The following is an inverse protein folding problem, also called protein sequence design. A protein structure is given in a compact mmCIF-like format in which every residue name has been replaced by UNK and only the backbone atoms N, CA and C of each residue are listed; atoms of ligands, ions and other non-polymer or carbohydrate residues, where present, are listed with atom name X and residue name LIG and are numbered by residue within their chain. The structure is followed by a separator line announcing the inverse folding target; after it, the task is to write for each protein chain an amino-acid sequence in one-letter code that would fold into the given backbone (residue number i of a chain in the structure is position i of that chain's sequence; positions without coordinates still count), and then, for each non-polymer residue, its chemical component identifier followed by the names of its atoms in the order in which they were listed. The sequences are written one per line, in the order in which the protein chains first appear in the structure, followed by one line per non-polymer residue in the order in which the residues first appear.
data_IF_643063432247
#
_entry.id   IF_643063432247
#
_cell.length_a   1.000
_cell.length_b   1.000
_cell.length_c   1.000
_cell.angle_alpha   90.00
_cell.angle_beta   90.00
_cell.angle_gamma   90.00
#
_symmetry.space_group_name_H-M   'P 1'
#
loop_
_entity.id
_entity.type
_entity.pdbx_description
1 polymer ?
#
# COMPACT_ATOMS: atom_id res chain seq x y z
N UNK A 1 -49.46 36.39 -68.68
CA UNK A 1 -48.51 35.67 -66.84
C UNK A 1 -47.29 35.43 -66.80
N UNK A 2 -46.45 35.94 -65.95
CA UNK A 2 -45.38 35.89 -65.75
C UNK A 2 -45.14 35.16 -63.99
N UNK A 3 -44.64 33.97 -64.45
CA UNK A 3 -44.74 33.32 -63.13
C UNK A 3 -43.48 33.47 -62.29
N UNK A 4 -42.75 34.53 -61.61
CA UNK A 4 -41.29 34.20 -61.07
C UNK A 4 -41.14 33.32 -59.56
N UNK A 5 -40.31 32.57 -60.20
CA UNK A 5 -40.06 31.77 -59.50
C UNK A 5 -39.02 31.67 -57.88
N UNK A 6 -39.26 32.33 -56.76
CA UNK A 6 -38.73 32.86 -55.70
C UNK A 6 -37.72 31.38 -55.32
N UNK A 7 -36.78 30.82 -55.45
CA UNK A 7 -36.07 29.89 -54.79
C UNK A 7 -35.30 30.29 -53.25
N UNK A 8 -35.92 30.25 -52.41
CA UNK A 8 -35.46 29.64 -50.93
C UNK A 8 -34.35 28.82 -50.60
N UNK A 9 -32.86 29.51 -50.61
CA UNK A 9 -31.85 28.53 -50.30
C UNK A 9 -32.11 28.47 -48.54
N UNK A 10 -32.33 27.37 -48.45
CA UNK A 10 -32.80 27.02 -46.99
C UNK A 10 -30.98 27.13 -45.91
N UNK A 11 -30.01 27.58 -46.28
CA UNK A 11 -29.02 27.52 -45.15
C UNK A 11 -28.99 26.06 -43.59
N UNK A 12 -28.99 25.25 -44.36
CA UNK A 12 -28.86 24.12 -43.41
C UNK A 12 -27.13 24.48 -42.38
N UNK A 13 -27.27 24.78 -41.32
CA UNK A 13 -26.24 24.67 -40.38
C UNK A 13 -26.06 23.52 -39.99
N UNK A 14 -25.47 22.69 -40.43
CA UNK A 14 -24.68 21.81 -40.31
C UNK A 14 -23.86 21.83 -38.46
N UNK A 15 -24.37 22.52 -37.64
CA UNK A 15 -23.37 21.95 -36.44
C UNK A 15 -22.53 20.74 -36.28
N UNK A 16 -21.33 20.77 -36.64
CA UNK A 16 -20.43 19.77 -36.44
C UNK A 16 -20.68 19.88 -34.44
N UNK A 17 -21.65 18.73 -34.36
CA UNK A 17 -21.53 17.73 -32.93
C UNK A 17 -20.03 16.99 -32.60
N UNK A 18 -18.95 17.85 -32.24
CA UNK A 18 -17.62 17.35 -32.03
C UNK A 18 -18.15 16.12 -30.89
N UNK A 19 -18.33 15.16 -31.35
CA UNK A 19 -18.80 14.48 -30.06
C UNK A 19 -17.22 14.35 -29.56
N UNK A 20 -17.81 14.90 -28.25
CA UNK A 20 -16.22 14.74 -27.02
C UNK A 20 -16.00 12.66 -26.87
N UNK A 21 -15.03 13.16 -26.76
CA UNK A 21 -14.18 11.42 -27.18
C UNK A 21 -14.92 10.48 -25.45
N UNK A 22 -15.58 9.45 -25.82
CA UNK A 22 -16.27 8.85 -25.05
C UNK A 22 -15.41 8.41 -24.01
N UNK A 23 -14.98 8.23 -22.85
CA UNK A 23 -13.37 8.44 -22.27
C UNK A 23 -13.92 6.97 -21.18
N UNK A 24 -12.65 6.06 -21.61
CA UNK A 24 -12.48 4.67 -21.00
C UNK A 24 -12.45 4.93 -18.69
N UNK A 25 -12.69 3.98 -18.16
CA UNK A 25 -13.66 4.04 -16.74
C UNK A 25 -14.89 5.21 -17.35
N UNK A 26 -16.02 4.72 -17.71
CA UNK A 26 -17.32 5.52 -18.38
C UNK A 26 -17.60 6.94 -17.69
N UNK A 27 -17.71 7.80 -18.47
CA UNK A 27 -17.60 9.30 -17.79
C UNK A 27 -16.49 9.84 -17.33
N UNK A 28 -15.25 8.89 -17.45
CA UNK A 28 -13.98 9.64 -17.21
C UNK A 28 -13.66 10.52 -17.99
N UNK A 29 -12.07 11.09 -18.28
CA UNK A 29 -11.11 11.98 -18.43
C UNK A 29 -10.02 11.06 -19.08
N UNK A 30 -9.30 10.98 -19.97
CA UNK A 30 -8.09 11.32 -20.68
C UNK A 30 -7.10 10.80 -19.28
N UNK A 31 -6.20 9.90 -19.36
CA UNK A 31 -5.31 9.10 -18.48
C UNK A 31 -3.81 9.09 -19.03
N UNK A 32 -3.95 9.31 -20.86
CA UNK A 32 -2.68 9.15 -21.29
C UNK A 32 -1.56 10.36 -20.59
N UNK A 33 -0.26 9.72 -20.67
CA UNK A 33 1.12 9.68 -19.96
C UNK A 33 0.65 9.62 -18.60
N UNK A 34 -0.36 8.95 -18.09
CA UNK A 34 -0.24 7.75 -16.23
C UNK A 34 0.38 6.73 -16.88
N UNK A 35 1.62 6.82 -16.29
CA UNK A 35 2.29 5.70 -16.14
C UNK A 35 2.24 4.10 -15.42
N UNK A 36 1.23 4.59 -14.34
CA UNK A 36 0.74 3.95 -13.32
C UNK A 36 -0.26 2.53 -14.24
N UNK A 37 -1.06 2.80 -15.17
CA UNK A 37 -1.73 1.94 -16.10
C UNK A 37 -1.15 1.33 -17.18
N UNK A 38 -1.54 0.01 -17.65
CA UNK A 38 -0.80 -0.55 -18.91
C UNK A 38 -2.26 -1.40 -19.14
N UNK A 39 -1.99 -1.64 -20.81
CA UNK A 39 -2.95 -2.54 -21.30
C UNK A 39 -2.99 -4.21 -21.10
N UNK A 40 -4.02 -5.04 -20.69
CA UNK A 40 -3.18 -6.70 -20.53
C UNK A 40 -4.54 -6.88 -21.69
N UNK A 41 -4.07 -8.00 -22.74
CA UNK A 41 -4.71 -8.45 -23.61
C UNK A 41 -3.79 -10.51 -23.38
N UNK A 42 -4.92 -11.26 -23.10
CA UNK A 42 -4.96 -12.43 -22.97
C UNK A 42 -5.68 -13.45 -24.00
N UNK A 43 -5.32 -13.54 -25.31
CA UNK A 43 -6.40 -14.03 -26.25
C UNK A 43 -7.42 -12.93 -26.67
N UNK A 44 -8.60 -13.00 -26.40
CA UNK A 44 -9.60 -11.91 -26.53
C UNK A 44 -10.35 -11.28 -25.73
N UNK A 45 -9.52 -11.82 -24.54
CA UNK A 45 -9.72 -11.03 -23.09
C UNK A 45 -8.74 -9.70 -23.06
N UNK A 46 -9.59 -8.62 -22.82
CA UNK A 46 -8.95 -7.57 -22.63
C UNK A 46 -9.06 -6.56 -21.24
N UNK A 47 -7.80 -6.56 -20.72
CA UNK A 47 -7.53 -6.02 -18.85
C UNK A 47 -6.85 -5.15 -18.77
N UNK A 48 -7.14 -4.33 -18.04
CA UNK A 48 -5.93 -3.39 -17.82
C UNK A 48 -5.01 -4.00 -16.71
N UNK A 49 -4.04 -3.11 -15.83
CA UNK A 49 -2.87 -3.76 -15.30
C UNK A 49 -2.45 -2.60 -14.65
N UNK A 50 -1.78 -2.23 -13.30
CA UNK A 50 -1.29 -1.42 -12.43
C UNK A 50 -0.02 -1.77 -12.92
N UNK A 51 1.10 -1.20 -13.22
CA UNK A 51 2.53 -1.22 -13.52
C UNK A 51 3.02 -0.60 -12.08
N UNK A 52 3.14 -1.90 -11.57
CA UNK A 52 3.70 -1.62 -10.31
C UNK A 52 5.13 -1.38 -9.72
N UNK A 53 6.12 -1.76 -10.89
CA UNK A 53 7.66 -1.88 -10.96
C UNK A 53 7.89 -1.77 -12.53
N UNK A 54 9.56 -1.66 -12.95
CA UNK A 54 9.16 -1.80 -14.10
C UNK A 54 9.27 -3.31 -14.86
N UNK A 55 9.08 -3.93 -14.12
CA UNK A 55 8.98 -5.64 -14.42
C UNK A 55 7.82 -6.52 -13.81
N UNK A 56 6.81 -5.92 -12.82
CA UNK A 56 5.71 -6.36 -12.05
C UNK A 56 4.37 -5.46 -12.60
N UNK A 57 3.27 -5.99 -13.45
CA UNK A 57 1.88 -5.85 -13.52
C UNK A 57 0.80 -6.51 -12.76
N UNK A 58 0.14 -5.88 -11.74
CA UNK A 58 -0.98 -6.68 -10.56
C UNK A 58 -1.97 -6.02 -11.59
N UNK A 59 -2.83 -7.25 -11.50
CA UNK A 59 -4.13 -7.19 -12.48
C UNK A 59 -5.08 -8.06 -11.64
N UNK A 60 -6.27 -8.48 -12.20
CA UNK A 60 -7.13 -9.17 -11.95
C UNK A 60 -6.74 -10.62 -12.29
N UNK A 61 -7.33 -11.56 -11.13
CA UNK A 61 -7.24 -12.92 -11.40
C UNK A 61 -7.92 -13.40 -12.84
N UNK A 62 -8.98 -13.34 -12.70
CA UNK A 62 -9.97 -13.74 -13.96
C UNK A 62 -9.31 -13.40 -15.44
N UNK A 63 -8.21 -12.17 -15.21
CA UNK A 63 -7.90 -11.95 -16.38
C UNK A 63 -6.79 -12.75 -17.18
N UNK A 64 -6.45 -13.40 -16.26
CA UNK A 64 -5.45 -14.86 -16.78
C UNK A 64 -5.86 -15.97 -16.18
N UNK A 65 -6.60 -16.20 -15.66
CA UNK A 65 -7.49 -17.75 -15.17
C UNK A 65 -8.64 -18.24 -15.86
N UNK A 66 -8.78 -19.27 -16.07
CA UNK A 66 -10.10 -19.55 -17.30
C UNK A 66 -10.96 -19.95 -15.94
N UNK A 67 -12.18 -20.46 -16.31
CA UNK A 67 -12.88 -21.29 -15.78
C UNK A 67 -13.20 -22.32 -15.09
N UNK A 68 -12.17 -22.70 -15.64
CA UNK A 68 -11.58 -24.25 -14.73
C UNK A 68 -10.63 -24.12 -13.43
N UNK A 69 -10.20 -23.07 -13.66
CA UNK A 69 -9.11 -22.10 -12.40
C UNK A 69 -7.85 -22.79 -12.98
N UNK A 70 -7.56 -22.53 -13.72
CA UNK A 70 -6.40 -22.43 -15.21
C UNK A 70 -5.83 -21.72 -15.40
N UNK A 71 -4.33 -21.53 -14.49
CA UNK A 71 -3.52 -20.23 -15.30
C UNK A 71 -3.74 -20.26 -17.01
N UNK A 72 -3.66 -19.61 -17.52
CA UNK A 72 -3.41 -19.02 -18.96
C UNK A 72 -1.48 -19.24 -19.19
N UNK A 73 -1.81 -20.26 -20.52
CA UNK A 73 -0.09 -20.94 -20.46
C UNK A 73 0.10 -19.94 -22.08
N UNK A 74 -1.02 -19.11 -22.67
CA UNK A 74 -0.92 -18.17 -23.97
C UNK A 74 0.13 -17.45 -23.34
N UNK A 75 0.68 -16.54 -24.36
CA UNK A 75 1.57 -15.56 -24.42
C UNK A 75 0.90 -13.77 -23.89
N UNK A 76 0.44 -13.61 -22.72
CA UNK A 76 -0.10 -12.92 -22.42
C UNK A 76 0.61 -11.23 -22.91
N UNK A 77 -0.23 -9.90 -23.92
CA UNK A 77 0.46 -8.84 -24.40
C UNK A 77 0.37 -7.51 -22.91
N UNK A 78 1.28 -7.37 -23.00
CA UNK A 78 1.64 -5.40 -21.79
C UNK A 78 1.97 -4.80 -22.79
N UNK A 79 1.15 -3.74 -22.85
CA UNK A 79 1.27 -2.59 -23.45
C UNK A 79 2.22 -1.94 -22.99
N UNK A 80 2.80 -0.55 -23.50
CA UNK A 80 3.57 0.17 -22.33
C UNK A 80 2.72 1.29 -21.96
N UNK A 81 2.98 1.54 -20.63
CA UNK A 81 2.28 2.41 -19.70
C UNK A 81 2.09 3.62 -20.23
N UNK A 82 0.16 4.38 -20.00
CA UNK A 82 -0.38 5.23 -20.64
C UNK A 82 -0.19 5.64 -21.36
N UNK A 83 -0.08 5.29 -22.60
CA UNK A 83 -0.46 5.43 -23.95
C UNK A 83 -1.84 4.83 -24.81
N UNK A 84 -1.42 5.59 -25.62
CA UNK A 84 -2.44 4.52 -27.04
C UNK A 84 -1.82 3.16 -27.53
N UNK A 85 -2.79 2.32 -27.36
CA UNK A 85 -2.13 0.98 -27.88
C UNK A 85 -2.26 0.74 -29.60
N UNK A 86 -2.43 2.13 -30.04
CA UNK A 86 -2.52 1.94 -31.07
C UNK A 86 -0.95 2.90 -31.79
N UNK A 87 -0.23 3.39 -30.87
CA UNK A 87 1.10 4.03 -30.95
C UNK A 87 1.89 3.15 -30.42
N UNK A 88 1.11 2.20 -29.17
CA UNK A 88 2.52 0.77 -28.85
C UNK A 88 1.83 -0.36 -29.06
N UNK A 89 2.93 -0.66 -30.51
CA UNK A 89 2.71 -2.16 -30.37
C UNK A 89 3.22 -3.31 -29.79
N UNK A 90 4.60 -2.08 -28.97
CA UNK A 90 5.36 -2.97 -28.22
C UNK A 90 4.69 -3.82 -27.23
N UNK A 91 4.95 -5.01 -27.30
CA UNK A 91 3.75 -6.18 -26.41
C UNK A 91 5.52 -6.70 -25.73
N UNK A 92 5.20 -6.57 -24.40
CA UNK A 92 5.81 -7.71 -23.50
C UNK A 92 5.42 -8.59 -22.90
N UNK A 93 5.81 -9.64 -23.40
CA UNK A 93 5.12 -10.72 -23.12
C UNK A 93 5.49 -11.45 -21.22
N UNK A 94 4.73 -12.07 -20.60
CA UNK A 94 4.91 -13.11 -19.27
C UNK A 94 6.01 -13.48 -19.46
N UNK A 95 6.46 -13.44 -18.35
CA UNK A 95 7.81 -14.56 -17.50
C UNK A 95 6.85 -15.54 -16.79
N UNK A 96 6.17 -15.09 -16.31
CA UNK A 96 5.81 -16.02 -14.90
C UNK A 96 4.38 -15.10 -14.13
N UNK A 97 3.40 -15.74 -14.43
CA UNK A 97 2.20 -15.60 -13.71
C UNK A 97 1.93 -15.84 -12.64
N UNK A 98 1.36 -15.46 -11.29
CA UNK A 98 1.49 -15.91 -9.97
C UNK A 98 -0.15 -15.01 -9.50
N UNK A 99 -0.95 -16.34 -9.62
CA UNK A 99 -2.49 -16.10 -8.98
C UNK A 99 -2.58 -16.84 -7.44
N UNK A 100 -3.43 -16.46 -6.83
CA UNK A 100 -4.12 -16.69 -5.57
C UNK A 100 -4.24 -18.56 -6.37
N UNK A 101 -3.59 -19.23 -4.98
CA UNK A 101 -3.73 -20.96 -5.30
C UNK A 101 -5.51 -21.43 -5.11
N UNK A 102 -5.57 -21.87 -6.32
CA UNK A 102 -6.88 -22.33 -6.28
C UNK A 102 -8.18 -21.43 -6.69
N UNK A 103 -7.85 -20.37 -6.92
CA UNK A 103 -8.73 -19.48 -7.79
C UNK A 103 -9.63 -19.57 -9.05
N UNK A 104 -10.84 -19.29 -9.00
CA UNK A 104 -11.40 -19.71 -10.43
C UNK A 104 -12.42 -18.54 -10.56
N UNK A 105 -12.79 -18.25 -12.16
CA UNK A 105 -13.30 -17.72 -12.32
C UNK A 105 -14.99 -18.01 -12.70
N UNK A 106 -16.14 -18.18 -12.06
CA UNK A 106 -17.31 -18.33 -12.41
C UNK A 106 -17.79 -17.46 -13.46
N UNK A 107 -18.63 -17.62 -14.55
CA UNK A 107 -19.12 -17.52 -15.59
C UNK A 107 -19.34 -15.52 -15.91
N UNK A 108 -20.04 -15.28 -14.62
CA UNK A 108 -20.95 -13.60 -14.40
C UNK A 108 -19.71 -13.09 -12.79
N UNK A 109 -19.22 -14.32 -12.26
CA UNK A 109 -18.78 -13.41 -11.01
C UNK A 109 -17.09 -14.06 -11.21
N UNK A 110 -16.02 -13.44 -10.01
CA UNK A 110 -15.56 -13.48 -9.80
C UNK A 110 -15.19 -14.34 -8.49
N UNK A 111 -14.56 -15.33 -8.05
CA UNK A 111 -14.12 -15.72 -6.47
C UNK A 111 -13.77 -14.49 -5.69
N UNK A 112 -14.13 -14.57 -4.33
CA UNK A 112 -13.00 -13.61 -3.37
C UNK A 112 -11.93 -13.88 -3.76
N UNK A 113 -10.64 -12.35 -3.60
CA UNK A 113 -9.32 -12.50 -3.84
C UNK A 113 -8.69 -12.85 -5.22
N UNK A 114 -9.77 -11.83 -6.21
CA UNK A 114 -9.54 -12.01 -7.61
C UNK A 114 -8.52 -11.03 -7.50
N UNK A 115 -7.04 -11.14 -7.63
CA UNK A 115 -5.95 -10.60 -8.01
C UNK A 115 -4.96 -11.54 -8.53
N UNK A 116 -3.87 -11.06 -9.08
CA UNK A 116 -2.23 -11.77 -9.80
C UNK A 116 -1.96 -10.86 -10.15
N UNK A 117 -0.36 -11.32 -10.18
CA UNK A 117 0.88 -10.77 -10.68
C UNK A 117 1.36 -11.00 -11.95
N UNK A 118 1.88 -10.34 -13.00
CA UNK A 118 2.41 -10.44 -14.10
C UNK A 118 3.59 -10.08 -14.11
N UNK A 119 4.77 -10.92 -13.90
CA UNK A 119 5.98 -10.68 -14.00
C UNK A 119 6.44 -10.77 -15.47
N UNK A 120 7.12 -9.74 -15.85
CA UNK A 120 7.30 -9.12 -17.46
C UNK A 120 8.78 -9.68 -18.07
N UNK A 121 8.87 -10.08 -18.88
CA UNK A 121 10.10 -10.93 -19.26
C UNK A 121 10.79 -10.10 -19.42
N UNK A 122 10.69 -8.57 -20.07
CA UNK A 122 11.64 -7.82 -19.61
C UNK A 122 11.52 -6.34 -19.54
N UNK A 123 11.90 -5.15 -18.75
CA UNK A 123 11.28 -3.83 -18.31
C UNK A 123 10.88 -2.95 -19.19
N UNK A 124 9.58 -2.38 -18.67
CA UNK A 124 8.53 -1.41 -18.99
C UNK A 124 9.32 -0.33 -18.67
N UNK A 125 9.79 0.67 -19.45
CA UNK A 125 10.12 2.19 -19.23
C UNK A 125 9.13 3.01 -18.76
N UNK A 126 8.80 3.37 -17.40
CA UNK A 126 7.32 3.91 -16.71
C UNK A 126 7.53 3.41 -15.38
N UNK A 127 6.46 3.70 -14.67
CA UNK A 127 6.05 3.23 -13.13
C UNK A 127 5.92 4.54 -12.21
N UNK A 128 4.48 4.75 -12.17
CA UNK A 128 4.53 6.01 -11.19
C UNK A 128 4.47 5.44 -9.80
N UNK A 129 4.25 3.97 -9.25
CA UNK A 129 3.28 3.61 -7.99
C UNK A 129 4.76 3.06 -7.92
N UNK A 130 4.90 4.40 -6.16
CA UNK A 130 6.20 4.66 -5.63
C UNK A 130 6.03 2.97 -4.26
N UNK A 131 4.93 2.69 -3.77
CA UNK A 131 4.56 1.69 -2.95
C UNK A 131 3.20 1.42 -2.85
N UNK A 132 3.00 -0.18 -2.56
CA UNK A 132 1.84 -0.46 -2.67
C UNK A 132 1.40 0.11 -0.66
N UNK A 133 -0.47 0.51 -0.88
CA UNK A 133 -0.95 0.95 0.47
C UNK A 133 -1.15 -0.50 1.12
N UNK A 134 -1.39 -0.02 2.85
CA UNK A 134 -1.49 -1.37 3.75
C UNK A 134 -2.98 -1.13 3.57
N UNK A 135 -3.58 -2.79 3.89
CA UNK A 135 -4.52 -2.91 4.62
C UNK A 135 -4.97 -1.41 6.27
N UNK A 136 -4.37 -1.62 6.60
CA UNK A 136 -4.61 -0.03 7.82
C UNK A 136 -5.09 0.76 7.05
N UNK A 137 -4.10 1.42 5.85
CA UNK A 137 -4.24 2.61 5.39
C UNK A 137 -5.95 3.04 4.61
N UNK A 138 -5.91 1.65 3.48
CA UNK A 138 -6.78 1.50 2.92
C UNK A 138 -8.37 1.53 3.90
N UNK A 139 -8.43 0.93 5.35
CA UNK A 139 -9.36 0.64 6.02
C UNK A 139 -9.69 2.24 6.41
N UNK A 140 -8.53 2.60 7.19
CA UNK A 140 -8.85 4.40 7.50
C UNK A 140 -9.38 5.19 6.36
N UNK A 141 -8.38 5.25 5.14
CA UNK A 141 -9.15 5.90 4.14
C UNK A 141 -10.26 5.44 3.44
N UNK A 142 -11.44 4.10 3.90
CA UNK A 142 -12.52 4.11 3.05
C UNK A 142 -13.15 4.45 4.10
N UNK A 143 -12.88 4.91 5.46
CA UNK A 143 -13.77 5.62 6.90
C UNK A 143 -14.12 6.81 6.84
N UNK A 144 -12.97 7.96 5.95
CA UNK A 144 -12.85 8.94 5.67
C UNK A 144 -13.62 9.21 4.59
N UNK A 145 -13.78 8.45 3.32
CA UNK A 145 -14.27 8.62 2.35
C UNK A 145 -13.20 8.93 1.45
N UNK A 146 -12.08 8.88 1.33
CA UNK A 146 -11.48 9.49 0.61
C UNK A 146 -11.30 9.21 -0.86
N UNK A 147 -10.63 10.58 -1.85
CA UNK A 147 -11.13 10.21 -3.09
C UNK A 147 -10.01 9.56 -3.75
N UNK A 148 -9.95 8.53 -4.30
CA UNK A 148 -9.23 7.67 -5.39
C UNK A 148 -9.16 8.21 -6.48
N UNK A 149 -8.17 7.55 -7.41
CA UNK A 149 -8.15 7.42 -8.86
C UNK A 149 -8.12 6.20 -9.20
N UNK A 150 -9.20 5.85 -10.40
CA UNK A 150 -9.15 4.72 -11.14
C UNK A 150 -8.92 5.25 -12.39
N UNK A 151 -8.00 4.02 -13.08
CA UNK A 151 -7.66 3.88 -14.52
C UNK A 151 -7.89 2.55 -15.17
N UNK A 152 -7.53 2.84 -16.09
CA UNK A 152 -7.88 1.88 -17.13
C UNK A 152 -8.10 1.96 -18.59
N UNK A 153 -7.97 1.30 -19.45
CA UNK A 153 -8.47 0.90 -20.70
C UNK A 153 -9.84 -0.03 -21.22
N UNK A 154 -10.64 -0.02 -20.09
CA UNK A 154 -12.18 -0.43 -20.57
C UNK A 154 -12.76 0.21 -21.19
N UNK A 155 -14.13 -0.28 -21.31
CA UNK A 155 -14.99 0.92 -22.34
C UNK A 155 -15.25 1.96 -21.63
N UNK A 156 -15.62 2.36 -22.43
CA UNK A 156 -16.26 4.32 -22.30
C UNK A 156 -17.23 4.14 -22.20
N UNK A 157 -18.48 3.35 -22.54
CA UNK A 157 -20.18 3.69 -22.32
C UNK A 157 -20.50 1.92 -22.29
N UNK A 158 -21.81 1.77 -22.08
CA UNK A 158 -21.95 0.20 -21.28
C UNK A 158 -21.67 -0.48 -22.88
N UNK A 159 -22.35 0.07 -23.72
CA UNK A 159 -22.18 -1.00 -24.66
C UNK A 159 -21.16 -0.82 -25.95
N UNK A 160 -19.70 -0.01 -25.81
CA UNK A 160 -18.93 0.19 -26.62
C UNK A 160 -17.70 -1.31 -26.49
N UNK A 161 -16.80 -0.76 -28.03
CA UNK A 161 -15.43 -1.82 -27.31
C UNK A 161 -14.59 -0.69 -26.11
N UNK A 162 -13.45 -1.76 -26.12
CA UNK A 162 -12.74 -1.28 -24.93
C UNK A 162 -11.63 0.40 -25.06
N UNK A 163 -11.58 1.02 -24.71
CA UNK A 163 -10.81 1.69 -25.10
C UNK A 163 -9.80 1.79 -25.82
N UNK A 164 -8.98 2.23 -26.60
CA UNK A 164 -7.60 2.06 -27.24
C UNK A 164 -6.87 2.58 -26.34
N UNK A 165 -6.97 4.23 -25.61
CA UNK A 165 -6.22 5.49 -24.42
C UNK A 165 -6.63 4.98 -23.23
N UNK A 166 -5.80 4.86 -22.13
CA UNK A 166 -6.07 5.00 -20.79
C UNK A 166 -6.89 6.14 -20.50
N UNK A 167 -7.61 6.07 -19.51
CA UNK A 167 -8.76 7.42 -19.31
C UNK A 167 -8.52 7.02 -17.66
N UNK A 168 -9.00 7.72 -16.72
CA UNK A 168 -9.16 7.72 -15.49
C UNK A 168 -10.27 8.54 -15.12
N UNK A 169 -10.62 8.41 -13.48
CA UNK A 169 -11.70 9.01 -12.95
C UNK A 169 -11.46 9.18 -11.39
N UNK A 170 -11.82 10.19 -10.48
CA UNK A 170 -11.82 10.30 -9.02
C UNK A 170 -12.96 9.84 -8.28
N UNK A 171 -13.03 8.70 -7.54
CA UNK A 171 -14.22 8.75 -6.38
C UNK A 171 -13.61 7.95 -5.06
N UNK A 172 -14.85 8.76 -4.35
CA UNK A 172 -14.32 8.30 -3.37
C UNK A 172 -14.54 6.61 -2.28
N UNK A 173 -13.82 6.58 -2.22
CA UNK A 173 -13.55 4.92 -1.03
C UNK A 173 -14.82 4.82 -0.46
N UNK A 174 -15.56 3.74 -0.32
CA UNK A 174 -16.75 3.49 0.64
C UNK A 174 -16.35 2.77 1.73
N UNK A 175 -17.27 2.69 2.91
CA UNK A 175 -17.13 2.00 3.88
C UNK A 175 -17.58 0.41 3.63
N UNK A 176 -17.13 -0.54 4.21
CA UNK A 176 -17.12 -1.74 4.01
C UNK A 176 -16.68 -2.46 2.56
N UNK A 177 -16.24 -3.67 3.23
CA UNK A 177 -15.48 -4.67 2.65
C UNK A 177 -15.93 -5.88 2.48
N UNK A 178 -16.56 -6.23 1.62
CA UNK A 178 -17.32 -7.86 1.50
C UNK A 178 -16.68 -9.08 1.42
N UNK A 179 -15.08 -8.77 1.60
CA UNK A 179 -14.09 -10.19 1.67
C UNK A 179 -12.52 -9.30 1.97
N UNK A 180 -12.13 -10.24 3.20
CA UNK A 180 -10.94 -10.08 3.53
C UNK A 180 -9.71 -9.38 2.16
N UNK A 181 -9.16 -8.37 2.60
CA UNK A 181 -8.13 -7.94 1.66
C UNK A 181 -8.78 -7.34 0.27
N UNK A 182 -10.38 -6.99 0.40
CA UNK A 182 -11.13 -6.04 -0.92
C UNK A 182 -11.04 -4.95 -0.27
N UNK A 183 -11.62 -4.05 -1.30
CA UNK A 183 -11.93 -2.54 -0.84
C UNK A 183 -13.15 -2.39 -1.99
N UNK A 184 -13.90 -1.46 -1.35
CA UNK A 184 -15.34 -0.99 -2.08
C UNK A 184 -14.92 0.82 -2.46
N UNK A 185 -15.94 1.21 -3.36
CA UNK A 185 -15.60 2.93 -3.86
C UNK A 185 -17.18 2.99 -4.48
N UNK A 186 -17.23 3.85 -4.23
CA UNK A 186 -18.70 4.43 -4.94
C UNK A 186 -18.69 4.57 -6.23
N UNK A 187 -19.70 4.30 -7.67
CA UNK A 187 -19.66 4.51 -8.37
C UNK A 187 -21.42 5.24 -8.62
N UNK A 188 -21.78 5.58 -9.86
CA UNK A 188 -22.30 5.94 -10.28
C UNK A 188 -23.76 5.17 -11.42
N UNK A 189 -24.89 5.50 -11.66
CA UNK A 189 -25.25 4.75 -12.95
C UNK A 189 -24.31 5.22 -14.76
N UNK A 190 -23.62 6.74 -14.01
CA UNK A 190 -23.31 6.47 -15.70
C UNK A 190 -21.93 6.94 -15.31
N UNK A 191 -21.15 6.71 -14.29
CA UNK A 191 -19.78 6.87 -14.42
C UNK A 191 -19.33 5.71 -13.12
N UNK A 192 -17.92 5.61 -13.32
CA UNK A 192 -17.48 4.13 -13.47
C UNK A 192 -16.60 3.46 -13.71
N UNK A 193 -15.98 2.78 -13.37
CA UNK A 193 -15.28 1.35 -14.41
C UNK A 193 -16.73 0.40 -14.81
N UNK A 194 -15.29 -0.35 -15.82
CA UNK A 194 -16.74 -0.95 -16.77
C UNK A 194 -15.38 -2.31 -17.46
N UNK A 195 -15.96 -3.00 -18.27
CA UNK A 195 -15.30 -4.25 -18.24
C UNK A 195 -14.42 -3.85 -19.27
N UNK A 196 -13.13 -4.35 -19.09
CA UNK A 196 -11.67 -4.17 -19.35
C UNK A 196 -11.40 -3.40 -18.67
N UNK A 197 -11.91 -2.41 -17.19
CA UNK A 197 -10.96 -2.00 -16.52
C UNK A 197 -10.62 -2.75 -15.67
N UNK A 198 -10.83 -4.03 -15.57
CA UNK A 198 -10.48 -5.05 -14.27
C UNK A 198 -9.12 -5.20 -14.79
N UNK A 199 -8.24 -5.16 -13.44
CA UNK A 199 -7.51 -5.46 -12.83
C UNK A 199 -6.51 -3.97 -13.42
N UNK A 200 -7.20 -2.75 -13.72
CA UNK A 200 -6.50 -1.17 -13.91
C UNK A 200 -6.54 -0.78 -12.12
N UNK A 201 -5.35 -0.20 -12.44
CA UNK A 201 -4.81 0.39 -10.97
C UNK A 201 -6.07 1.63 -10.22
N UNK A 202 -6.28 1.45 -8.74
CA UNK A 202 -6.61 2.54 -7.95
C UNK A 202 -5.63 2.62 -7.45
N UNK A 203 -5.18 4.32 -7.28
CA UNK A 203 -4.16 5.03 -7.01
C UNK A 203 -4.93 6.33 -6.02
N UNK A 204 -4.00 6.43 -4.91
CA UNK A 204 -4.07 8.16 -4.10
C UNK A 204 -2.97 8.28 -3.85
N UNK A 205 -2.55 10.13 -4.04
CA UNK A 205 -1.61 10.49 -3.51
C UNK A 205 -0.94 10.55 -2.15
N UNK A 206 -0.36 10.33 -1.98
CA UNK A 206 0.57 10.71 -0.17
C UNK A 206 1.72 10.96 -0.16
N UNK A 207 1.56 12.77 -0.20
CA UNK A 207 2.71 13.29 0.02
C UNK A 207 3.36 13.37 -1.10
N UNK A 208 4.35 12.81 -1.53
CA UNK A 208 5.58 12.55 -3.22
C UNK A 208 5.05 11.08 -3.38
N UNK A 209 4.63 10.42 -2.77
CA UNK A 209 4.14 9.22 -3.19
C UNK A 209 3.02 9.11 -4.01
N UNK A 210 2.89 7.90 -4.96
CA UNK A 210 1.53 7.70 -5.64
C UNK A 210 1.90 6.24 -5.57
N UNK A 211 0.54 5.81 -4.56
CA UNK A 211 0.41 4.80 -3.85
C UNK A 211 -0.90 3.97 -4.31
N UNK A 212 -0.31 2.39 -4.42
CA UNK A 212 -1.05 1.51 -5.41
C UNK A 212 -1.95 1.26 -4.43
N UNK A 213 -3.71 1.79 -3.99
CA UNK A 213 -4.48 0.82 -3.05
C UNK A 213 -4.69 -0.46 -3.74
N UNK A 214 -5.24 -0.64 -4.75
CA UNK A 214 -5.05 -2.09 -5.31
C UNK A 214 -5.45 -1.81 -6.84
N UNK A 215 -6.12 -2.98 -7.13
CA UNK A 215 -6.93 -3.41 -8.57
C UNK A 215 -8.16 -3.44 -8.52
N UNK A 216 -9.04 -2.85 -10.03
CA UNK A 216 -10.23 -2.48 -10.27
C UNK A 216 -10.83 -4.93 -10.47
N UNK A 217 -11.44 -5.14 -9.86
CA UNK A 217 -12.15 -6.27 -10.14
C UNK A 217 -13.47 -6.53 -10.20
N UNK A 218 -14.28 -5.99 -9.75
CA UNK A 218 -15.68 -5.94 -10.33
C UNK A 218 -16.87 -4.67 -9.98
N UNK A 219 -17.57 -4.48 -10.47
CA UNK A 219 -18.36 -3.13 -10.53
C UNK A 219 -20.25 -3.55 -10.96
N UNK A 220 -20.84 -2.99 -9.95
CA UNK A 220 -22.44 -2.82 -10.19
C UNK A 220 -22.60 -1.28 -10.66
N UNK A 221 -22.91 -0.79 -11.99
CA UNK A 221 -22.74 0.11 -12.62
C UNK A 221 -21.40 0.39 -13.43
N UNK A 222 -21.75 1.80 -14.35
CA UNK A 222 -22.57 2.15 -14.90
C UNK A 222 -22.26 0.45 -16.11
N UNK A 223 -21.65 -0.18 -15.98
CA UNK A 223 -21.82 -1.22 -17.50
C UNK A 223 -22.98 -2.71 -16.77
N UNK A 224 -23.14 -2.26 -15.44
CA UNK A 224 -23.92 -3.17 -15.45
C UNK A 224 -25.65 -2.21 -15.12
N UNK A 225 -27.01 -2.86 -14.87
CA UNK A 225 -27.74 -1.96 -13.73
C UNK A 225 -27.57 -2.15 -12.53
N UNK A 226 -27.89 -0.78 -11.92
CA UNK A 226 -27.83 -1.29 -10.35
C UNK A 226 -28.40 -0.14 -9.65
N UNK A 227 -29.28 -0.30 -8.75
CA UNK A 227 -29.65 0.58 -7.71
C UNK A 227 -28.59 1.82 -6.80
N UNK A 228 -27.72 0.36 -6.35
CA UNK A 228 -26.56 1.11 -5.79
C UNK A 228 -25.25 0.97 -6.31
N UNK A 229 -24.78 1.63 -7.01
CA UNK A 229 -23.67 1.30 -8.20
C UNK A 229 -22.42 1.58 -7.09
N UNK A 230 -21.59 0.27 -7.05
CA UNK A 230 -20.31 0.72 -6.56
C UNK A 230 -19.23 -0.54 -7.36
N UNK A 231 -17.98 0.07 -7.03
CA UNK A 231 -16.81 -1.43 -7.90
C UNK A 231 -16.32 -2.05 -5.94
N UNK A 232 -16.22 -3.00 -6.43
CA UNK A 232 -14.87 -3.79 -5.63
C UNK A 232 -13.21 -4.05 -6.26
N UNK A 233 -12.69 -4.13 -5.18
CA UNK A 233 -11.23 -4.29 -5.70
C UNK A 233 -9.95 -4.95 -4.77
N UNK A 234 -9.38 -5.11 -5.22
CA UNK A 234 -8.37 -5.84 -4.00
C UNK A 234 -7.32 -5.59 -3.80
N UNK A 235 -6.63 -5.05 -2.88
CA UNK A 235 -5.40 -4.65 -1.83
C UNK A 235 -4.47 -5.55 -1.69
N UNK A 236 -3.33 -5.39 -2.71
CA UNK A 236 -2.08 -6.01 -2.97
C UNK A 236 -1.07 -6.53 -1.68
N UNK A 237 -1.39 -5.98 -0.76
CA UNK A 237 -0.40 -5.94 0.35
C UNK A 237 -1.42 -6.74 1.18
N UNK A 238 -2.57 -7.29 1.07
CA UNK A 238 -3.49 -8.50 1.83
C UNK A 238 -2.98 -9.73 1.40
N UNK A 239 -2.16 -9.93 0.52
CA UNK A 239 -1.48 -10.82 -0.48
C UNK A 239 -0.18 -11.15 -0.26
N UNK A 240 0.45 -11.20 0.82
CA UNK A 240 1.71 -10.86 0.95
C UNK A 240 2.58 -11.85 0.37
N UNK A 241 2.51 -13.27 0.63
CA UNK A 241 2.81 -14.17 -0.46
C UNK A 241 2.87 -13.98 -1.87
N UNK A 242 1.75 -13.64 -2.51
CA UNK A 242 1.96 -12.99 -3.71
C UNK A 242 2.85 -12.75 -4.39
N UNK A 243 3.03 -10.94 -3.25
CA UNK A 243 3.64 -9.95 -3.48
C UNK A 243 5.42 -10.44 -3.39
N UNK A 244 5.42 -11.43 -2.24
CA UNK A 244 6.85 -12.10 -2.22
C UNK A 244 7.15 -12.61 -3.45
N UNK A 245 6.69 -13.71 -4.24
CA UNK A 245 6.87 -14.47 -5.55
C UNK A 245 7.12 -13.47 -6.29
N UNK A 246 5.72 -12.25 -6.81
CA UNK A 246 6.83 -11.46 -7.81
C UNK A 246 7.92 -10.53 -7.56
N UNK A 247 8.01 -10.43 -6.45
CA UNK A 247 9.21 -9.30 -6.59
C UNK A 247 10.89 -10.46 -6.08
N UNK A 248 10.46 -12.18 -5.67
CA UNK A 248 11.50 -12.28 -6.19
C UNK A 248 11.71 -12.97 -7.47
N UNK A 249 10.56 -12.94 -8.16
CA UNK A 249 10.87 -13.32 -9.31
C UNK A 249 11.67 -12.17 -10.43
N UNK A 250 11.79 -11.34 -9.87
CA UNK A 250 12.06 -10.01 -10.46
C UNK A 250 13.37 -9.77 -9.81
N UNK A 251 14.01 -10.48 -8.80
CA UNK A 251 14.99 -10.26 -7.91
C UNK A 251 15.20 -9.00 -7.26
N UNK A 252 13.79 -8.34 -7.00
CA UNK A 252 13.50 -6.73 -6.23
C UNK A 252 13.38 -6.92 -5.27
N UNK A 253 13.05 -8.49 -4.32
CA UNK A 253 12.97 -8.43 -2.93
C UNK A 253 14.57 -7.85 -1.69
N UNK A 254 14.59 -6.95 -1.40
CA UNK A 254 15.73 -6.22 -0.70
C UNK A 254 15.57 -6.75 0.73
N UNK A 255 16.28 -6.80 1.92
CA UNK A 255 16.00 -6.81 3.20
C UNK A 255 15.89 -5.30 3.47
N UNK A 256 15.35 -4.62 4.43
CA UNK A 256 15.80 -3.66 4.85
C UNK A 256 17.13 -3.10 5.44
N UNK A 257 17.26 -2.04 6.07
CA UNK A 257 18.33 -1.50 6.55
C UNK A 257 18.01 -0.77 8.24
N UNK A 258 18.99 -1.25 9.15
CA UNK A 258 18.42 -0.76 9.98
C UNK A 258 19.51 -0.78 11.23
N UNK A 259 19.24 0.55 11.76
CA UNK A 259 20.61 1.02 12.50
C UNK A 259 19.65 1.42 14.09
N UNK A 260 20.44 1.02 15.43
CA UNK A 260 20.28 1.30 16.50
C UNK A 260 20.77 2.19 16.53
N UNK A 261 19.96 3.64 17.61
CA UNK A 261 20.77 4.51 17.93
C UNK A 261 21.11 4.72 19.52
N UNK A 262 21.13 5.37 20.05
CA UNK A 262 21.47 5.82 21.64
C UNK A 262 20.03 6.20 22.05
N UNK A 263 19.85 5.20 23.15
CA UNK A 263 18.50 5.32 24.04
C UNK A 263 19.06 7.25 24.48
N UNK A 264 17.63 7.46 24.51
CA UNK A 264 17.59 9.01 25.34
C UNK A 264 16.31 9.72 25.93
N UNK A 265 16.41 10.22 26.66
CA UNK A 265 15.30 10.66 27.99
C UNK A 265 15.32 9.39 29.09
N UNK A 266 16.56 8.95 29.37
CA UNK A 266 16.65 7.83 30.36
C UNK A 266 16.18 8.69 31.60
N UNK A 267 15.18 8.01 32.07
CA UNK A 267 14.42 8.12 33.89
C UNK A 267 15.12 6.56 34.85
N UNK A 268 14.38 6.94 35.84
CA UNK A 268 14.57 5.70 36.67
C UNK A 268 13.42 4.68 36.11
N UNK A 269 12.29 4.88 35.40
CA UNK A 269 11.87 3.69 35.41
C UNK A 269 11.10 3.56 33.99
N UNK A 270 12.33 4.51 32.93
CA UNK A 270 11.89 4.03 31.39
C UNK A 270 12.78 5.18 30.51
N UNK A 271 12.87 4.85 29.47
CA UNK A 271 13.85 5.44 28.37
C UNK A 271 13.14 5.10 26.98
N UNK A 272 13.74 6.01 25.96
CA UNK A 272 12.97 6.12 24.96
C UNK A 272 13.86 5.37 24.22
N UNK A 273 13.99 4.78 23.12
CA UNK A 273 15.01 4.08 22.69
C UNK A 273 14.23 4.46 20.69
N UNK A 274 15.69 4.75 20.47
CA UNK A 274 15.78 5.26 18.92
C UNK A 274 16.64 4.33 17.90
N UNK A 275 15.92 5.00 17.14
CA UNK A 275 17.01 3.89 15.52
C UNK A 275 16.25 4.76 14.61
N UNK A 276 17.06 4.45 13.44
CA UNK A 276 16.77 4.41 11.91
C UNK A 276 16.82 3.31 10.86
N UNK A 277 15.38 3.56 9.97
CA UNK A 277 15.18 2.40 9.06
C UNK A 277 15.28 3.00 7.82
N UNK A 278 15.84 2.20 6.59
CA UNK A 278 15.56 2.15 5.54
C UNK A 278 14.63 0.83 4.92
N UNK A 279 13.51 1.24 4.55
CA UNK A 279 13.01 0.10 4.04
C UNK A 279 12.62 -0.50 3.51
N UNK A 280 13.85 -0.24 2.16
CA UNK A 280 13.94 -0.97 0.77
C UNK A 280 12.53 -1.00 0.29
N UNK A 281 12.05 -0.07 -0.31
CA UNK A 281 10.68 0.35 -1.38
C UNK A 281 10.06 -0.63 -0.95
N UNK A 282 10.29 -1.43 0.53
CA UNK A 282 9.08 -2.59 1.14
C UNK A 282 8.25 -2.18 2.06
N UNK A 283 6.92 -2.27 2.41
CA UNK A 283 6.68 -2.02 4.15
C UNK A 283 7.30 -2.87 4.82
N UNK A 284 7.77 -1.95 5.82
CA UNK A 284 8.54 -2.53 7.00
C UNK A 284 8.16 -1.81 8.20
N UNK A 285 8.00 -3.19 9.30
CA UNK A 285 7.67 -2.81 10.55
C UNK A 285 9.30 -2.73 11.31
N UNK A 286 8.91 -1.70 12.25
CA UNK A 286 10.00 -1.62 12.77
C UNK A 286 9.83 -2.23 14.66
N UNK A 287 10.61 -2.55 15.27
CA UNK A 287 10.77 -2.75 16.86
C UNK A 287 11.84 -2.19 17.41
N UNK A 288 11.86 -2.61 18.97
CA UNK A 288 13.05 -2.45 19.48
C UNK A 288 12.95 -3.70 20.26
N UNK A 289 13.93 -4.77 20.47
CA UNK A 289 14.13 -5.50 21.27
C UNK A 289 15.26 -5.44 22.53
N UNK A 290 15.01 -5.31 23.81
CA UNK A 290 15.36 -5.36 25.27
C UNK A 290 15.62 -5.87 26.01
N UNK A 291 16.55 -5.95 27.30
CA UNK A 291 16.98 -7.46 28.19
C UNK A 291 17.54 -7.12 28.74
N UNK A 292 17.98 -7.60 29.58
CA UNK A 292 19.35 -7.47 30.53
C UNK A 292 20.74 -8.22 30.68
N UNK A 293 20.56 -8.76 29.30
CA UNK A 293 21.58 -9.74 29.14
C UNK A 293 22.57 -9.21 27.76
N UNK A 294 23.48 -8.70 28.06
CA UNK A 294 24.69 -8.04 27.00
C UNK A 294 24.45 -8.20 25.39
N UNK A 295 24.02 -9.80 25.43
CA UNK A 295 23.72 -10.24 24.06
C UNK A 295 22.66 -10.55 23.91
N UNK A 296 21.13 -10.05 24.54
CA UNK A 296 20.27 -10.14 24.23
C UNK A 296 19.86 -11.81 24.58
N UNK A 297 20.46 -12.78 25.21
CA UNK A 297 20.04 -14.38 24.80
C UNK A 297 19.46 -15.00 26.24
N UNK A 298 18.60 -14.17 26.79
CA UNK A 298 17.57 -14.02 28.03
C UNK A 298 15.95 -13.85 27.67
N UNK A 299 15.37 -13.34 28.88
CA UNK A 299 14.48 -13.27 28.36
C UNK A 299 14.12 -11.54 28.09
N UNK A 300 13.61 -10.97 27.04
CA UNK A 300 13.49 -9.83 26.28
C UNK A 300 12.12 -9.83 26.34
N UNK A 301 11.68 -8.63 26.06
CA UNK A 301 11.10 -7.26 25.92
C UNK A 301 10.85 -6.76 24.33
N UNK A 302 10.36 -7.29 23.22
CA UNK A 302 9.97 -6.48 22.03
C UNK A 302 8.84 -5.53 21.83
N UNK A 303 8.88 -4.20 21.47
CA UNK A 303 7.77 -3.49 20.90
C UNK A 303 8.25 -3.33 20.11
N UNK A 304 7.08 -3.25 18.87
CA UNK A 304 6.60 -2.52 17.77
C UNK A 304 6.63 -1.01 17.85
N UNK A 305 7.33 -0.49 17.05
CA UNK A 305 7.33 1.30 16.78
C UNK A 305 6.41 1.32 14.96
N UNK A 306 6.48 1.82 14.22
CA UNK A 306 6.61 2.31 13.27
C UNK A 306 6.07 1.43 11.89
N UNK A 307 5.59 1.00 11.27
CA UNK A 307 5.44 0.87 10.05
C UNK A 307 6.05 1.73 8.90
N UNK A 308 7.07 1.74 8.08
CA UNK A 308 8.01 2.09 7.23
C UNK A 308 8.13 2.09 5.81
N UNK A 309 7.94 2.95 4.93
CA UNK A 309 7.88 2.45 3.58
C UNK A 309 8.76 3.13 2.65
N UNK A 310 8.82 3.05 1.77
CA UNK A 310 9.96 3.94 0.41
C UNK A 310 11.70 3.25 1.13
N UNK A 311 12.37 4.45 0.40
CA UNK A 311 13.90 4.22 0.98
C UNK A 311 14.81 5.06 1.07
N UNK A 312 13.89 5.81 1.54
CA UNK A 312 14.66 6.99 2.27
C UNK A 312 14.41 6.75 3.62
N UNK A 313 15.79 7.19 4.81
CA UNK A 313 16.23 7.13 6.07
C UNK A 313 14.89 7.96 6.88
N UNK A 314 14.44 6.95 7.89
CA UNK A 314 13.28 6.98 8.70
C UNK A 314 13.73 7.13 9.86
N UNK A 315 13.72 8.25 10.66
CA UNK A 315 13.90 7.70 12.78
C UNK A 315 12.90 7.05 13.29
N UNK A 316 13.08 6.41 13.97
CA UNK A 316 11.58 5.90 14.66
C UNK A 316 12.04 5.54 16.62
N UNK A 317 10.77 5.93 17.02
CA UNK A 317 11.19 5.71 18.81
C UNK A 317 10.13 5.09 19.47
N UNK A 318 10.84 4.46 20.58
CA UNK A 318 9.50 3.74 21.46
C UNK A 318 9.77 4.13 22.58
N UNK A 319 8.91 4.51 23.54
CA UNK A 319 9.15 4.49 25.14
C UNK A 319 9.31 3.44 25.78
N UNK A 320 10.21 2.43 26.27
CA UNK A 320 10.76 1.80 27.65
C UNK A 320 9.78 2.01 28.42
N UNK A 321 9.18 1.33 29.38
CA UNK A 321 8.53 1.48 30.49
C UNK A 321 8.58 0.54 31.56
N UNK A 322 8.18 0.85 32.81
CA UNK A 322 8.00 -0.34 33.38
C UNK A 322 9.89 -0.93 34.00
N UNK A 323 10.63 -0.06 34.14
CA UNK A 323 11.87 -0.41 34.33
C UNK A 323 12.35 -0.44 35.55
N UNK A 324 13.65 -1.56 35.75
CA UNK A 324 13.44 -1.34 37.24
C UNK A 324 14.91 0.12 37.48
N UNK A 325 14.66 0.76 38.39
CA UNK A 325 15.85 1.67 38.46
C UNK A 325 17.60 0.87 38.70
N UNK A 326 18.16 2.25 38.28
CA UNK A 326 19.42 1.76 38.87
C UNK A 326 20.21 0.32 38.09
N UNK A 327 19.45 -0.07 36.38
CA UNK A 327 19.52 -1.11 36.13
C UNK A 327 20.17 -0.84 34.51
N UNK A 328 21.41 -1.97 34.04
CA UNK A 328 21.46 -1.98 32.69
C UNK A 328 20.71 -2.74 31.88
N UNK A 329 19.90 -1.95 30.77
CA UNK A 329 19.22 -2.91 29.63
C UNK A 329 20.18 -2.65 28.26
N UNK A 330 20.43 -3.58 27.95
CA UNK A 330 20.89 -4.03 26.53
C UNK A 330 19.82 -3.65 25.31
N UNK A 331 19.31 -3.05 24.31
CA UNK A 331 18.37 -3.22 22.95
C UNK A 331 19.30 -3.22 21.88
N UNK A 332 18.24 -3.67 20.88
CA UNK A 332 18.42 -3.68 19.81
C UNK A 332 17.53 -3.15 18.88
N UNK A 333 17.13 -2.68 17.77
CA UNK A 333 16.24 -2.05 16.87
C UNK A 333 16.54 -3.62 15.80
N UNK A 334 15.24 -3.54 15.00
CA UNK A 334 15.36 -4.66 14.38
C UNK A 334 13.79 -4.27 12.79
N UNK A 335 13.88 -4.47 11.77
CA UNK A 335 13.38 -4.20 10.81
C UNK A 335 13.00 -5.04 10.20
N UNK A 336 11.82 -5.53 10.28
CA UNK A 336 10.91 -6.74 9.15
C UNK A 336 10.07 -6.41 8.05
N UNK A 337 10.56 -6.98 6.76
CA UNK A 337 9.91 -6.52 5.56
C UNK A 337 9.51 -8.18 4.57
N UNK A 338 9.58 -8.48 3.59
CA UNK A 338 8.70 -9.50 2.84
C UNK A 338 9.74 -10.09 2.63
N UNK A 339 11.06 -9.26 2.46
CA UNK A 339 12.43 -9.99 2.36
C UNK A 339 13.27 -10.69 3.65
N UNK A 340 12.44 -10.53 4.62
CA UNK A 340 12.77 -11.11 6.08
C UNK A 340 13.30 -10.03 6.97
N UNK A 341 14.04 -10.56 8.42
CA UNK A 341 14.21 -9.44 9.56
C UNK A 341 15.76 -9.28 9.42
N UNK A 342 16.14 -7.65 10.05
CA UNK A 342 17.41 -7.55 10.35
C UNK A 342 17.36 -6.94 11.06
N UNK A 343 18.28 -7.14 12.62
CA UNK A 343 18.65 -6.68 13.23
C UNK A 343 19.88 -5.77 13.35
N UNK A 344 19.71 -4.33 14.13
CA UNK A 344 20.68 -3.70 14.39
C UNK A 344 21.71 -3.84 15.30
N UNK A 345 22.69 -3.26 15.33
CA UNK A 345 23.69 -3.24 16.80
C UNK A 345 23.04 -3.70 18.12
N UNK A 346 23.80 -4.10 18.96
CA UNK A 346 23.37 -4.04 20.34
C UNK A 346 24.08 -3.00 20.86
N UNK A 347 23.24 -1.76 21.65
CA UNK A 347 22.94 -0.79 22.22
C UNK A 347 23.10 -0.79 24.27
N UNK A 348 23.29 -0.23 24.80
CA UNK A 348 22.80 -0.78 26.23
C UNK A 348 22.48 1.26 26.65
N UNK A 349 21.86 1.38 27.88
CA UNK A 349 21.58 2.37 28.52
C UNK A 349 21.52 1.60 29.79
N UNK A 350 21.20 2.97 31.35
CA UNK A 350 21.34 2.40 32.14
C UNK A 350 20.25 3.39 32.77
N UNK A 351 19.14 2.49 33.79
CA UNK A 351 18.32 3.58 34.05
C UNK A 351 18.76 4.50 35.46
N UNK A 352 18.48 5.31 35.57
CA UNK A 352 18.48 6.77 36.53
C UNK A 352 18.40 5.48 38.11
N UNK A 353 19.13 6.15 39.28
CA UNK A 353 19.08 5.11 40.37
C UNK A 353 17.52 5.54 41.15
N UNK A 354 17.07 5.01 42.05
CA UNK A 354 15.99 4.82 43.16
C UNK A 354 16.56 6.19 43.84
N UNK A 355 15.22 6.81 44.40
CA UNK A 355 15.70 8.08 45.03
C UNK A 355 16.14 7.30 46.75
N UNK A 356 17.27 8.27 46.83
CA UNK A 356 17.99 7.80 48.12
C UNK A 356 17.13 7.61 49.30
N UNK A 357 17.44 6.53 50.03
CA UNK A 357 16.63 5.79 51.42
C UNK A 357 17.40 6.72 52.18
N UNK A 358 17.05 7.29 53.37
CA UNK A 358 17.48 7.99 54.69
C UNK A 358 16.31 7.00 55.70
N UNK A 359 17.17 6.20 56.57
CA UNK A 359 16.70 5.32 57.31
C UNK A 359 17.36 6.09 58.70
N UNK A 360 16.08 7.00 59.73
CA UNK A 360 16.21 7.55 60.74
C UNK A 360 16.93 6.28 61.75
N UNK A 361 17.95 6.68 62.27
CA UNK A 361 18.38 5.48 63.81
C UNK A 361 17.51 6.03 64.76
N UNK A 362 17.76 5.18 66.17
CA UNK A 362 17.22 5.60 67.41
C UNK A 362 17.57 6.77 67.64
N UNK A 363 16.77 7.93 68.21
CA UNK A 363 17.21 8.98 69.16
C UNK A 363 18.03 8.39 70.22
N UNK A 364 19.40 8.99 70.67
CA UNK A 364 19.79 8.45 71.91
C UNK A 364 20.37 9.79 72.04
N UNK A 365 21.00 9.50 73.42
CA UNK A 365 21.50 11.33 74.67
C UNK A 365 20.62 12.13 74.69
N UNK A 366 19.35 11.44 75.00
CA UNK A 366 18.12 12.57 75.30
C UNK A 366 18.39 13.61 76.48
N UNK A 367 18.46 14.11 76.21
CA UNK A 367 18.37 15.56 77.41
C UNK A 367 17.08 16.35 77.46
N UNK A 368 17.10 17.50 78.41
CA UNK A 368 16.19 18.01 78.37
C UNK A 368 15.93 19.26 77.62
N UNK A 369 16.97 19.63 76.47
CA UNK A 369 17.38 20.44 75.82
C UNK A 369 17.90 20.05 74.67
N UNK A 370 18.60 18.72 74.28
CA UNK A 370 18.40 18.06 73.24
C UNK A 370 19.21 16.46 73.12
N UNK A 371 19.46 16.15 71.42
CA UNK A 371 18.91 15.02 71.09
C UNK A 371 19.87 14.61 70.17
N UNK A 372 20.38 13.56 70.25
CA UNK A 372 21.52 12.75 69.19
C UNK A 372 20.57 12.23 68.28
N UNK A 373 19.99 12.17 66.95
CA UNK A 373 19.66 11.18 65.42
C UNK A 373 21.13 10.88 65.28
N UNK A 374 21.47 9.48 64.89
CA UNK A 374 21.85 9.11 63.77
C UNK A 374 21.32 8.34 62.28
N UNK A 375 21.66 8.19 61.58
CA UNK A 375 20.40 8.37 60.39
C UNK A 375 21.65 7.21 59.56
N UNK A 376 21.34 6.25 58.33
CA UNK A 376 22.26 5.94 57.67
C UNK A 376 21.45 6.29 55.97
N UNK A 377 22.83 6.47 55.06
CA UNK A 377 22.43 7.00 53.58
C UNK A 377 22.29 6.17 52.59
N UNK A 378 21.46 5.61 52.30
CA UNK A 378 22.02 4.70 50.96
C UNK A 378 22.20 5.08 49.61
N UNK A 379 23.36 5.44 49.08
CA UNK A 379 23.32 6.21 47.54
C UNK A 379 22.87 4.74 46.83
N UNK A 380 21.55 5.30 45.83
CA UNK A 380 21.44 4.11 44.94
C UNK A 380 21.22 4.74 43.75
N UNK A 381 23.07 5.10 43.61
CA UNK A 381 23.21 5.68 42.30
C UNK A 381 22.73 6.45 41.41
N UNK A 382 21.95 7.49 41.83
CA UNK A 382 21.25 8.78 41.57
C UNK A 382 22.21 9.82 41.77
N UNK A 383 23.18 10.14 40.50
CA UNK A 383 24.28 11.67 40.59
C UNK A 383 23.26 13.01 41.21
N UNK A 384 23.41 12.94 42.49
CA UNK A 384 23.15 14.35 43.07
C UNK A 384 23.53 15.60 42.04
#
# INVERSE_FOLDING_TARGET
MIRTAVVSIVAVCASLVTSAPTNAVVGGTSALGNNAVVRVLNGSSSCSGALWTSRIVVTAGHCVVNSSGTVTTSPISVFAPGVSTQQSPQTVTQSQIIVVDGFRKFSDFSQPDDIAFIVLSSELSGGTITRLATVDEVSAWSRDGRLVTFLGYGRTSPSGPSSPTPNQINQPLSFGSPWPGSFTASQTATTGICSGDSGGPVITQVGNEIVLIGINSAASGPCSPSSRPSMTGFVPSAFPALVKLALDATNSVALPTVTTASAVGVRTTSAVLTGTVIASNLLTTTSFTYGLQPDLSGATTTIEATKVSGNAPTAFEVAAIDLVPGTTYYFRANATNLAGTVSGAIASFTTLGGLPIVTSGAASSVASDSVVVTGTFGANSAST
#
